data_IF_333369161836
#
_entry.id   IF_333369161836
#
_cell.length_a   1.000
_cell.length_b   1.000
_cell.length_c   1.000
_cell.angle_alpha   90.00
_cell.angle_beta   90.00
_cell.angle_gamma   90.00
#
_symmetry.space_group_name_H-M   'P 1'
#
loop_
_entity.id
_entity.type
_entity.pdbx_description
1 polymer ?
#
# COMPACT_ATOMS: atom_id res chain seq x y z
N UNK A 1 4.41 -23.64 -15.92
CA UNK A 1 5.45 -23.52 -15.77
C UNK A 1 5.88 -22.68 -16.81
N UNK A 2 7.46 -22.12 -17.19
CA UNK A 2 7.81 -22.08 -18.30
C UNK A 2 8.33 -23.02 -19.43
N UNK A 3 8.05 -22.64 -20.48
CA UNK A 3 8.22 -23.27 -21.42
C UNK A 3 9.95 -24.10 -21.28
N UNK A 4 10.18 -25.27 -21.90
CA UNK A 4 11.79 -25.78 -21.89
C UNK A 4 12.35 -24.74 -22.52
N UNK A 5 13.83 -24.52 -22.28
CA UNK A 5 15.18 -23.68 -22.69
C UNK A 5 14.51 -22.25 -22.46
N UNK A 6 13.54 -21.83 -21.50
CA UNK A 6 13.34 -20.27 -21.11
C UNK A 6 14.48 -20.20 -20.68
N UNK A 7 15.45 -18.98 -20.94
CA UNK A 7 16.41 -18.03 -20.53
C UNK A 7 16.06 -16.74 -20.22
N UNK A 8 16.77 -16.10 -19.07
CA UNK A 8 16.17 -14.87 -19.11
C UNK A 8 17.75 -14.16 -18.63
N UNK A 9 18.38 -13.29 -19.51
CA UNK A 9 19.52 -12.43 -18.95
C UNK A 9 19.13 -11.67 -17.63
N UNK A 10 20.91 -11.10 -17.17
CA UNK A 10 20.74 -10.40 -16.26
C UNK A 10 19.84 -8.80 -16.16
N UNK A 11 19.26 -8.31 -15.11
CA UNK A 11 18.45 -7.73 -16.23
C UNK A 11 17.14 -7.49 -16.74
N UNK A 12 17.19 -8.46 -17.13
CA UNK A 12 16.13 -8.41 -18.00
C UNK A 12 14.85 -8.91 -17.33
N UNK A 13 13.25 -8.61 -17.93
CA UNK A 13 12.31 -8.68 -16.87
C UNK A 13 11.67 -10.08 -18.16
N UNK A 14 10.60 -10.63 -17.11
CA UNK A 14 9.72 -11.79 -17.55
C UNK A 14 8.70 -11.26 -17.22
N UNK A 15 7.27 -11.23 -17.36
CA UNK A 15 6.24 -11.03 -17.20
C UNK A 15 5.14 -12.81 -17.33
N UNK A 16 4.21 -13.00 -16.06
CA UNK A 16 3.29 -13.96 -16.16
C UNK A 16 1.92 -13.36 -16.16
N UNK A 17 1.19 -13.49 -17.19
CA UNK A 17 0.06 -12.67 -17.55
C UNK A 17 -1.19 -13.56 -17.38
N UNK A 18 -1.99 -13.26 -16.69
CA UNK A 18 -3.64 -14.19 -17.18
C UNK A 18 -4.04 -14.30 -18.50
N UNK A 19 -3.97 -13.02 -18.87
CA UNK A 19 -4.26 -12.50 -20.03
C UNK A 19 -3.38 -11.29 -21.30
N UNK A 20 -2.07 -12.26 -21.39
CA UNK A 20 -0.81 -11.87 -22.28
C UNK A 20 -1.75 -10.83 -23.09
N UNK A 21 -2.40 -11.80 -24.03
CA UNK A 21 -3.07 -10.98 -25.15
C UNK A 21 -3.44 -9.39 -25.18
N UNK A 22 -4.08 -9.25 -23.97
CA UNK A 22 -4.73 -8.10 -23.53
C UNK A 22 -3.79 -7.15 -23.09
N UNK A 23 -2.61 -7.88 -22.15
CA UNK A 23 -1.49 -6.34 -21.95
C UNK A 23 -0.44 -6.21 -23.22
N UNK A 24 -0.64 -6.76 -24.03
CA UNK A 24 0.24 -6.85 -25.44
C UNK A 24 -0.29 -5.92 -26.11
N UNK A 25 -1.73 -5.55 -26.35
CA UNK A 25 -2.78 -4.87 -27.48
C UNK A 25 -2.84 -3.57 -26.40
N UNK A 26 -2.18 -3.36 -25.16
CA UNK A 26 -2.47 -1.85 -24.65
C UNK A 26 -0.74 -1.58 -25.12
N UNK A 27 0.75 -2.00 -24.14
CA UNK A 27 1.15 -1.92 -25.29
C UNK A 27 2.81 -2.83 -25.03
N UNK A 28 3.16 -2.90 -25.74
CA UNK A 28 4.19 -3.95 -26.42
C UNK A 28 5.42 -3.32 -25.29
N UNK A 29 5.53 -4.99 -24.69
CA UNK A 29 6.81 -4.87 -23.57
C UNK A 29 8.05 -5.23 -24.04
N UNK A 30 9.07 -4.73 -23.40
CA UNK A 30 10.80 -5.05 -23.77
C UNK A 30 10.54 -6.27 -22.72
N UNK A 31 9.68 -7.12 -22.74
CA UNK A 31 9.95 -8.15 -22.14
C UNK A 31 9.42 -9.69 -22.48
N UNK A 32 10.05 -10.93 -21.72
CA UNK A 32 9.42 -11.93 -21.99
C UNK A 32 7.98 -12.15 -21.53
N UNK A 33 6.71 -12.26 -22.27
CA UNK A 33 5.63 -12.70 -21.95
C UNK A 33 5.12 -13.66 -22.13
N UNK A 34 4.57 -14.33 -20.88
CA UNK A 34 4.04 -15.75 -20.80
C UNK A 34 2.42 -15.66 -19.82
N UNK A 35 2.06 -16.66 -20.56
CA UNK A 35 0.83 -16.80 -19.86
C UNK A 35 -0.47 -17.83 -20.89
N UNK A 36 -1.37 -18.19 -20.75
CA UNK A 36 -2.50 -17.51 -19.86
C UNK A 36 -1.77 -18.26 -18.19
N UNK A 37 -1.44 -17.30 -17.32
CA UNK A 37 -1.45 -17.91 -15.92
C UNK A 37 -2.86 -18.13 -15.68
N UNK A 38 -2.94 -19.26 -15.21
CA UNK A 38 -4.66 -19.87 -14.85
C UNK A 38 -4.51 -20.30 -13.41
N UNK A 39 -3.79 -19.82 -12.72
CA UNK A 39 -3.98 -19.83 -11.19
C UNK A 39 -4.31 -18.32 -10.88
N UNK A 40 -4.70 -17.91 -9.49
CA UNK A 40 -5.39 -16.81 -9.25
C UNK A 40 -4.45 -16.51 -7.75
N UNK A 41 -4.04 -15.58 -7.75
CA UNK A 41 -2.95 -14.66 -6.66
C UNK A 41 -4.31 -14.98 -5.57
N UNK A 42 -3.86 -14.79 -3.81
CA UNK A 42 -4.40 -14.54 -2.98
C UNK A 42 -4.34 -13.23 -2.81
N UNK A 43 -5.73 -12.37 -2.96
CA UNK A 43 -5.49 -10.60 -2.29
C UNK A 43 -5.55 -11.09 -0.79
N UNK A 44 -5.48 -11.98 0.56
CA UNK A 44 -5.07 -11.64 1.28
C UNK A 44 -3.74 -12.44 1.62
N UNK A 45 -3.28 -12.19 0.91
CA UNK A 45 -1.68 -13.10 1.14
C UNK A 45 -1.64 -14.43 0.63
N UNK A 46 -0.40 -15.15 0.06
CA UNK A 46 0.27 -16.04 0.16
C UNK A 46 1.61 -16.28 -0.04
N UNK A 47 2.25 -17.73 -0.18
CA UNK A 47 3.99 -17.63 -0.46
C UNK A 47 3.87 -17.78 -2.11
N UNK A 48 4.77 -17.41 -3.14
CA UNK A 48 5.02 -17.59 -4.06
C UNK A 48 6.49 -18.17 -4.23
N UNK A 49 6.73 -19.19 -5.03
CA UNK A 49 8.37 -19.26 -5.16
C UNK A 49 8.35 -19.88 -6.21
N UNK A 50 9.55 -19.64 -6.87
CA UNK A 50 10.43 -19.38 -7.93
C UNK A 50 11.57 -20.48 -8.14
N UNK A 51 11.17 -21.50 -8.77
CA UNK A 51 11.81 -22.25 -8.92
C UNK A 51 12.37 -22.61 -10.10
N UNK A 52 13.91 -23.25 -10.26
CA UNK A 52 14.44 -23.53 -11.94
C UNK A 52 14.18 -24.70 -11.95
N UNK A 53 14.55 -25.62 -13.20
CA UNK A 53 14.27 -27.10 -13.89
C UNK A 53 14.34 -28.07 -13.05
N UNK A 54 15.33 -27.66 -12.38
CA UNK A 54 16.00 -28.78 -11.05
C UNK A 54 15.47 -28.86 -9.97
N UNK A 55 14.32 -28.25 -10.01
CA UNK A 55 13.53 -27.98 -8.58
C UNK A 55 14.14 -26.99 -7.44
N UNK A 56 15.52 -26.25 -8.17
CA UNK A 56 15.86 -25.95 -6.84
C UNK A 56 15.01 -24.72 -6.55
N UNK A 57 15.07 -23.92 -5.43
CA UNK A 57 14.33 -22.49 -4.81
C UNK A 57 15.22 -21.32 -5.44
N UNK A 58 14.85 -20.57 -6.12
CA UNK A 58 15.80 -19.64 -6.82
C UNK A 58 15.23 -18.09 -6.10
N UNK A 59 13.84 -18.15 -5.40
CA UNK A 59 13.63 -16.90 -4.66
C UNK A 59 12.09 -17.50 -3.68
N UNK A 60 12.32 -16.74 -3.09
CA UNK A 60 10.51 -17.09 -2.33
C UNK A 60 10.19 -15.53 -1.75
N UNK A 61 8.77 -15.63 -1.65
CA UNK A 61 7.86 -14.24 -1.58
C UNK A 61 7.13 -14.69 -0.78
N UNK A 62 6.81 -14.18 0.22
CA UNK A 62 5.47 -14.35 1.30
C UNK A 62 4.92 -12.49 1.50
N UNK A 63 3.62 -12.77 0.43
CA UNK A 63 2.89 -11.17 0.84
C UNK A 63 1.85 -11.38 1.97
N UNK A 64 1.33 -10.11 1.81
CA UNK A 64 0.08 -10.17 2.52
C UNK A 64 -0.16 -8.70 2.43
N UNK A 65 -1.94 -8.27 2.15
CA UNK A 65 -2.79 -7.25 2.61
C UNK A 65 -3.26 -5.89 3.31
N UNK A 66 -2.14 -6.22 4.68
CA UNK A 66 -2.51 -6.04 6.07
C UNK A 66 -0.88 -5.80 7.01
N UNK A 67 -0.75 -5.31 8.38
CA UNK A 67 0.58 -4.99 9.09
C UNK A 67 1.69 -4.00 8.34
N UNK A 68 2.55 -4.44 7.96
CA UNK A 68 3.62 -3.76 7.51
C UNK A 68 3.29 -3.92 5.89
N UNK A 69 2.64 -4.85 5.31
CA UNK A 69 2.38 -4.60 3.82
C UNK A 69 2.11 -3.45 3.46
N UNK A 70 2.14 -2.89 2.32
CA UNK A 70 1.50 -1.87 1.48
C UNK A 70 -0.31 -2.67 1.34
N UNK A 71 -1.47 -1.95 1.76
CA UNK A 71 -2.50 -2.02 1.52
C UNK A 71 -3.08 -1.61 -0.06
N UNK A 72 -2.47 -0.70 -0.60
CA UNK A 72 -3.28 0.63 -1.89
C UNK A 72 -2.87 -0.95 -2.96
N UNK A 73 -1.76 -1.64 -2.92
CA UNK A 73 -2.37 -2.84 -4.31
C UNK A 73 -3.69 -3.65 -4.46
N UNK A 74 -4.42 -3.74 -3.03
CA UNK A 74 -5.86 -4.63 -2.94
C UNK A 74 -6.61 -3.49 -2.94
N UNK A 75 -7.16 -3.19 -4.60
CA UNK A 75 -8.41 -2.80 -4.48
C UNK A 75 -8.17 -1.32 -5.70
N UNK A 76 -6.74 -0.39 -5.77
CA UNK A 76 -6.57 0.93 -6.09
C UNK A 76 -5.88 0.48 -7.33
N UNK A 77 -5.90 -0.66 -8.06
CA UNK A 77 -5.34 -0.95 -9.45
C UNK A 77 -3.63 -0.50 -9.29
N UNK A 78 -3.12 -0.33 -8.26
CA UNK A 78 -1.48 0.12 -8.07
C UNK A 78 -0.94 -1.71 -7.96
N UNK A 79 0.19 -1.52 -8.19
CA UNK A 79 0.95 -3.04 -8.25
C UNK A 79 1.80 -2.98 -6.75
N UNK A 80 1.73 -4.55 -5.93
CA UNK A 80 2.57 -4.39 -4.72
C UNK A 80 4.23 -4.40 -5.64
N UNK A 81 5.05 -3.19 -5.33
CA UNK A 81 5.92 -3.03 -6.04
C UNK A 81 7.36 -2.69 -5.15
N UNK A 82 8.70 -3.57 -5.50
CA UNK A 82 9.41 -3.65 -4.86
C UNK A 82 10.52 -2.44 -4.95
N UNK A 83 11.38 -1.96 -4.13
CA UNK A 83 11.69 -1.07 -3.64
C UNK A 83 13.19 -0.91 -4.44
N UNK A 84 14.02 -2.00 -3.62
CA UNK A 84 15.59 -2.75 -4.24
C UNK A 84 15.13 -4.05 -4.63
N UNK A 85 15.63 -3.87 -5.77
CA UNK A 85 15.39 -5.54 -6.45
C UNK A 85 16.66 -6.19 -5.90
N UNK A 86 17.37 -6.14 -5.35
CA UNK A 86 18.62 -6.77 -4.57
C UNK A 86 18.34 -7.33 -2.97
N UNK A 87 17.79 -6.60 -2.51
CA UNK A 87 17.40 -7.01 -1.35
C UNK A 87 16.31 -8.31 -0.79
N UNK A 88 16.12 -8.81 -0.14
CA UNK A 88 15.33 -9.92 0.08
C UNK A 88 13.73 -9.37 -0.24
N UNK A 89 13.02 -10.43 -1.01
CA UNK A 89 11.74 -10.72 -0.88
C UNK A 89 10.50 -10.61 -0.22
N UNK A 90 10.73 -11.06 1.12
CA UNK A 90 9.90 -11.35 2.20
C UNK A 90 9.63 -10.44 2.91
N UNK A 91 11.02 -9.34 3.25
CA UNK A 91 11.03 -7.85 3.83
C UNK A 91 9.76 -6.88 3.68
N UNK A 92 8.64 -6.68 4.17
CA UNK A 92 7.65 -5.90 3.57
C UNK A 92 8.17 -4.16 3.68
N UNK A 93 9.41 -4.10 4.55
CA UNK A 93 10.06 -2.58 4.48
C UNK A 93 10.36 -2.73 3.14
N UNK A 94 10.65 -3.08 2.22
CA UNK A 94 11.38 -3.20 1.08
C UNK A 94 10.27 -3.27 -0.23
N UNK A 95 8.45 -2.95 0.02
CA UNK A 95 7.70 -2.96 -0.81
C UNK A 95 6.93 -1.66 -0.35
N UNK A 96 6.63 -1.25 -1.84
CA UNK A 96 5.23 -0.04 -1.91
C UNK A 96 4.66 -0.68 -2.75
N UNK A 97 3.57 0.71 -3.36
CA UNK A 97 2.88 0.38 -4.60
C UNK A 97 3.58 1.05 -5.54
N UNK A 98 3.18 0.72 -6.63
CA UNK A 98 4.08 0.94 -8.39
C UNK A 98 3.02 2.59 -7.85
N UNK A 99 4.02 3.48 -8.93
CA UNK A 99 3.86 5.11 -9.07
C UNK A 99 2.48 5.70 -10.07
N UNK A 100 2.08 4.56 -10.96
CA UNK A 100 1.00 4.09 -11.47
C UNK A 100 -0.04 3.25 -11.88
N UNK A 101 -1.36 3.41 -11.62
CA UNK A 101 -2.39 2.36 -11.88
C UNK A 101 -2.13 1.80 -13.24
N UNK A 102 -1.80 -0.41 -13.02
CA UNK A 102 -1.44 -1.09 -14.24
C UNK A 102 0.71 -1.24 -13.66
N UNK A 103 1.03 -0.88 -12.82
CA UNK A 103 2.38 -1.48 -12.32
C UNK A 103 3.53 -0.61 -14.21
N UNK A 104 4.39 -1.84 -13.22
CA UNK A 104 5.67 -1.32 -14.40
C UNK A 104 6.21 -2.62 -15.18
N UNK A 105 5.13 -4.10 -15.67
CA UNK A 105 5.49 -4.69 -16.27
C UNK A 105 6.11 -5.07 -17.34
N UNK A 106 7.26 -5.87 -17.18
CA UNK A 106 8.15 -5.53 -17.68
C UNK A 106 9.44 -4.74 -17.81
N UNK A 107 9.26 -3.88 -17.49
CA UNK A 107 10.50 -2.66 -17.04
C UNK A 107 10.68 -2.66 -15.20
N UNK A 108 11.30 -2.02 -14.65
CA UNK A 108 11.65 -1.40 -13.22
C UNK A 108 10.38 -0.54 -12.35
N UNK A 109 10.56 -0.86 -11.56
CA UNK A 109 9.26 -0.14 -10.60
C UNK A 109 9.75 1.16 -10.37
N UNK A 110 11.10 1.38 -9.95
CA UNK A 110 11.19 3.13 -9.17
C UNK A 110 12.82 3.15 -10.03
N UNK A 111 12.84 4.75 -9.99
CA UNK A 111 14.49 4.81 -11.05
C UNK A 111 15.48 5.06 -9.33
N UNK A 112 14.77 4.80 -8.09
CA UNK A 112 15.27 4.70 -7.04
C UNK A 112 14.98 3.49 -5.97
N UNK A 113 16.38 3.08 -5.03
CA UNK A 113 15.56 1.93 -4.28
C UNK A 113 15.12 2.58 -2.52
N UNK A 114 14.86 3.46 -2.92
CA UNK A 114 13.48 4.22 -1.83
C UNK A 114 12.08 4.88 -2.03
N UNK A 115 11.14 4.88 -1.37
CA UNK A 115 10.21 4.96 -1.32
C UNK A 115 9.87 6.21 -2.37
N UNK A 116 8.75 6.58 -3.21
CA UNK A 116 8.45 7.95 -3.55
C UNK A 116 7.82 8.89 -2.30
N UNK A 117 8.19 9.94 -2.21
CA UNK A 117 7.57 11.07 -1.12
C UNK A 117 6.53 11.17 -1.58
N UNK A 118 5.34 11.42 -0.53
CA UNK A 118 3.79 11.06 -1.17
C UNK A 118 3.14 11.76 0.05
N UNK A 119 3.33 13.76 -0.35
CA UNK A 119 3.48 15.00 0.49
C UNK A 119 2.29 14.30 1.49
N UNK A 120 1.01 14.06 1.38
CA UNK A 120 -0.38 13.55 2.39
C UNK A 120 -0.60 12.28 2.39
N UNK A 121 -0.25 12.50 3.45
CA UNK A 121 -0.85 10.91 3.99
C UNK A 121 -1.60 10.90 5.47
N UNK A 122 -2.51 9.59 5.27
CA UNK A 122 -3.11 9.55 6.55
C UNK A 122 -2.18 9.35 7.94
N UNK A 123 -2.37 9.80 9.04
CA UNK A 123 -1.85 10.07 10.08
C UNK A 123 -2.31 9.42 11.07
N UNK A 124 -3.59 9.29 11.53
CA UNK A 124 -4.72 8.53 12.62
C UNK A 124 -5.56 8.26 12.35
N UNK A 125 -6.09 7.40 12.36
CA UNK A 125 -7.94 6.47 12.07
C UNK A 125 -8.54 6.03 13.32
N UNK A 126 -9.84 6.58 13.82
CA UNK A 126 -10.46 6.07 14.77
C UNK A 126 -10.96 3.97 14.31
N UNK A 127 -11.22 3.96 15.83
CA UNK A 127 -11.80 2.50 15.28
C UNK A 127 -12.83 2.75 14.66
N UNK A 128 -13.21 1.84 13.61
CA UNK A 128 -14.84 2.09 12.85
C UNK A 128 -16.28 1.96 13.90
N UNK A 129 -15.79 1.09 14.83
CA UNK A 129 -16.90 0.84 16.15
C UNK A 129 -16.49 1.68 16.87
N UNK A 130 -15.87 2.85 17.08
CA UNK A 130 -16.09 3.56 18.42
C UNK A 130 -17.54 4.57 17.90
N UNK A 131 -17.53 5.44 18.71
CA UNK A 131 -18.89 6.69 19.00
C UNK A 131 -19.18 7.40 18.03
N UNK A 132 -17.72 8.01 17.27
CA UNK A 132 -17.81 8.73 16.71
C UNK A 132 -16.53 8.12 15.58
N UNK A 133 -16.23 8.48 14.39
CA UNK A 133 -15.31 7.85 13.12
C UNK A 133 -14.95 9.22 12.84
N UNK A 134 -13.02 9.36 13.23
CA UNK A 134 -12.28 9.66 12.60
C UNK A 134 -11.25 9.48 11.72
N UNK A 135 -10.97 10.30 10.97
CA UNK A 135 -9.75 10.19 10.04
C UNK A 135 -8.98 11.91 9.92
N UNK A 136 -7.45 11.40 10.21
CA UNK A 136 -6.37 12.10 10.16
C UNK A 136 -5.67 12.09 8.53
N UNK A 137 -5.60 13.41 8.52
CA UNK A 137 -4.38 13.46 7.48
C UNK A 137 -3.17 14.47 7.81
N UNK A 138 -1.86 14.51 7.37
CA UNK A 138 -0.55 14.80 7.64
C UNK A 138 0.00 15.60 6.65
N UNK A 139 0.31 16.69 6.47
CA UNK A 139 1.54 17.30 5.28
C UNK A 139 2.59 17.40 5.73
N UNK A 140 3.43 16.19 5.26
CA UNK A 140 5.00 16.19 5.30
C UNK A 140 5.64 16.51 4.67
N UNK A 141 5.46 17.63 3.38
CA UNK A 141 6.07 18.35 2.56
C UNK A 141 6.33 19.94 3.54
N UNK A 142 7.06 20.25 2.35
CA UNK A 142 8.05 22.09 3.44
C UNK A 142 7.28 22.91 3.24
N UNK A 143 6.04 22.60 2.12
CA UNK A 143 5.03 24.18 2.29
C UNK A 143 4.05 23.89 2.11
N UNK A 144 2.71 24.49 1.91
CA UNK A 144 1.59 24.69 2.74
C UNK A 144 0.81 24.04 1.26
N UNK A 145 -0.22 22.73 1.42
CA UNK A 145 -0.65 22.37 0.54
C UNK A 145 -2.12 22.81 0.16
N UNK A 146 -2.39 23.04 -0.77
CA UNK A 146 -4.37 23.20 -1.33
C UNK A 146 -4.43 21.53 -0.97
N UNK A 147 -5.53 21.00 -0.59
CA UNK A 147 -5.84 19.72 -0.98
C UNK A 147 -7.07 19.49 -1.80
N UNK A 148 -7.57 20.73 -2.34
CA UNK A 148 -9.18 20.36 -3.68
C UNK A 148 -8.65 19.61 -4.85
N UNK A 149 -7.43 19.37 -4.82
CA UNK A 149 -7.24 18.25 -5.83
C UNK A 149 -7.28 16.74 -5.26
N UNK A 150 -7.43 16.59 -3.69
CA UNK A 150 -7.51 15.37 -3.12
C UNK A 150 -8.80 14.90 -3.25
N UNK A 151 -9.08 13.65 -3.28
CA UNK A 151 -10.34 12.88 -2.22
C UNK A 151 -10.24 11.76 -1.49
N UNK A 152 -11.18 11.16 -0.88
CA UNK A 152 -10.79 9.59 -0.07
C UNK A 152 -11.88 9.03 -0.84
N UNK A 153 -11.34 7.41 -0.81
CA UNK A 153 -12.23 6.53 -1.69
C UNK A 153 -12.22 5.68 -0.51
N UNK A 154 -13.48 4.82 -0.28
CA UNK A 154 -13.72 3.79 0.42
C UNK A 154 -13.76 2.65 -0.75
N UNK A 155 -13.28 1.82 -0.13
CA UNK A 155 -13.77 0.54 -1.39
C UNK A 155 -13.99 -0.93 -0.68
N UNK A 156 -15.12 -1.69 -0.55
CA UNK A 156 -14.83 -3.17 -0.27
C UNK A 156 -16.75 -3.17 0.41
N UNK A 157 -17.05 -3.21 1.53
CA UNK A 157 -17.98 -3.66 1.73
C UNK A 157 -19.01 -2.49 1.76
N UNK A 158 -18.42 -1.27 1.85
CA UNK A 158 -19.05 -0.19 1.72
C UNK A 158 -18.42 0.80 0.40
N UNK A 159 -19.30 1.21 -0.51
CA UNK A 159 -18.24 2.03 -1.56
C UNK A 159 -18.68 3.99 -1.50
N UNK A 160 -17.97 4.51 -1.10
CA UNK A 160 -18.14 5.94 -0.90
C UNK A 160 -16.91 6.69 -1.31
N UNK A 161 -17.27 8.04 -1.41
CA UNK A 161 -16.36 9.42 -1.76
C UNK A 161 -16.28 10.43 -1.22
N UNK A 162 -15.32 10.90 -0.58
CA UNK A 162 -15.35 12.33 -0.33
C UNK A 162 -13.98 13.03 -0.90
N UNK A 163 -14.55 14.43 -1.80
CA UNK A 163 -14.23 15.23 -2.06
C UNK A 163 -13.61 16.36 -1.45
N UNK A 164 -12.33 16.19 -0.78
CA UNK A 164 -11.69 17.63 -0.27
C UNK A 164 -12.00 19.10 -1.21
N UNK A 165 -12.47 19.66 -0.55
CA UNK A 165 -12.73 21.33 -0.89
C UNK A 165 -12.38 22.55 -0.13
N UNK A 166 -12.19 23.58 -0.03
CA UNK A 166 -11.54 24.65 0.66
C UNK A 166 -10.69 24.30 1.37
N UNK A 167 -9.94 23.62 1.31
CA UNK A 167 -9.26 22.86 2.29
C UNK A 167 -7.28 23.62 2.30
N UNK A 168 -6.80 24.09 3.15
CA UNK A 168 -5.36 24.40 2.99
C UNK A 168 -4.75 23.36 4.54
N UNK A 169 -3.71 22.82 3.87
CA UNK A 169 -3.15 21.80 5.18
C UNK A 169 -1.72 22.74 5.13
N UNK A 170 -1.33 23.18 6.02
CA UNK A 170 0.64 24.28 6.09
C UNK A 170 1.51 22.70 6.39
N UNK A 171 2.73 23.11 6.38
CA UNK A 171 3.64 21.65 6.44
C UNK A 171 3.77 21.43 7.88
N UNK A 172 3.60 20.19 7.63
CA UNK A 172 3.76 19.73 9.38
C UNK A 172 2.36 19.59 10.23
N UNK A 173 1.70 20.33 9.67
CA UNK A 173 0.49 20.44 10.21
C UNK A 173 -0.41 18.96 9.67
N UNK A 174 -1.77 18.58 10.62
CA UNK A 174 -2.32 17.87 10.33
C UNK A 174 -3.85 17.81 10.59
N UNK A 175 -4.79 17.87 9.67
CA UNK A 175 -6.61 18.14 9.55
C UNK A 175 -6.99 16.40 9.75
N UNK A 176 -8.07 16.60 10.74
CA UNK A 176 -9.21 15.76 10.78
C UNK A 176 -10.39 16.05 10.40
N UNK A 177 -10.97 15.16 10.09
CA UNK A 177 -12.79 14.59 9.40
C UNK A 177 -13.29 13.94 10.31
N UNK A 178 -14.77 14.11 10.46
CA UNK A 178 -15.53 13.42 11.63
C UNK A 178 -15.92 12.63 10.13
N UNK A 179 -17.15 11.44 10.75
CA UNK A 179 -18.43 11.00 10.01
C UNK A 179 -19.33 12.09 9.58
N UNK A 180 -19.38 12.99 9.83
CA UNK A 180 -20.22 13.81 9.78
C UNK A 180 -19.87 14.76 8.49
N UNK A 181 -18.59 15.23 8.37
CA UNK A 181 -17.88 15.43 7.65
C UNK A 181 -17.76 14.90 6.19
N UNK A 182 -17.50 13.23 6.27
CA UNK A 182 -17.30 12.32 5.60
C UNK A 182 -18.72 12.05 4.62
N UNK A 183 -19.31 11.90 5.56
CA UNK A 183 -20.95 11.48 4.94
C UNK A 183 -21.10 9.83 5.02
N UNK A 184 -19.84 8.56 5.59
CA UNK A 184 -19.32 8.14 5.77
C UNK A 184 -18.90 7.29 7.13
N UNK A 185 -18.74 6.08 7.53
CA UNK A 185 -17.97 5.35 8.21
C UNK A 185 -17.79 3.85 7.48
N UNK A 186 -16.54 3.66 6.84
CA UNK A 186 -15.75 2.08 6.20
C UNK A 186 -16.23 1.18 7.70
N UNK A 187 -17.10 -0.03 6.78
CA UNK A 187 -16.80 -1.13 7.98
C UNK A 187 -15.00 -1.69 7.91
N UNK A 188 -15.23 -2.72 9.17
CA UNK A 188 -14.04 -3.18 9.51
C UNK A 188 -13.29 -4.04 7.66
N UNK A 189 -12.08 -3.68 7.23
CA UNK A 189 -11.49 -4.14 6.89
C UNK A 189 -11.90 -3.86 5.38
N UNK A 190 -12.47 -2.28 4.95
CA UNK A 190 -12.51 -1.85 4.52
C UNK A 190 -11.47 -1.22 3.71
N UNK A 191 -10.97 -0.64 2.65
CA UNK A 191 -9.91 -0.31 2.26
C UNK A 191 -10.24 1.31 2.29
N UNK A 192 -9.50 2.21 2.73
CA UNK A 192 -9.58 3.50 2.34
C UNK A 192 -8.39 4.13 1.94
N UNK A 193 -8.55 4.81 0.54
CA UNK A 193 -7.82 5.71 -0.22
C UNK A 193 -7.85 6.81 0.02
N UNK A 194 -6.40 7.86 -0.55
CA UNK A 194 -6.18 8.76 -0.89
C UNK A 194 -5.77 9.08 -1.81
N UNK A 195 -6.49 10.00 -2.86
CA UNK A 195 -6.02 9.86 -4.28
C UNK A 195 -6.03 11.61 -4.90
N UNK A 196 -5.11 11.58 -5.59
CA UNK A 196 -5.16 13.05 -6.55
C UNK A 196 -6.47 12.89 -7.65
N UNK A 197 -6.77 13.91 -8.00
CA UNK A 197 -8.15 14.13 -8.97
C UNK A 197 -7.05 13.57 -10.36
N UNK A 198 -6.41 13.70 -10.39
CA UNK A 198 -5.16 13.22 -11.81
C UNK A 198 -4.25 11.27 -11.71
N UNK A 199 -5.69 10.93 -10.57
CA UNK A 199 -5.61 9.37 -10.59
C UNK A 199 -4.14 8.74 -10.30
N UNK A 200 -3.12 10.03 -9.05
CA UNK A 200 -1.99 9.37 -8.71
C UNK A 200 -2.48 8.71 -7.38
N UNK A 201 -1.97 7.87 -6.71
CA UNK A 201 -2.39 7.57 -4.96
C UNK A 201 -1.61 7.92 -4.22
N UNK A 202 -1.80 8.53 -3.19
CA UNK A 202 -1.36 9.20 -1.97
C UNK A 202 -0.54 8.42 -0.83
N UNK A 203 -1.99 7.34 -0.63
CA UNK A 203 -1.97 6.69 1.01
C UNK A 203 -2.95 5.70 0.72
N UNK A 204 -2.77 4.76 1.35
CA UNK A 204 -3.98 3.62 1.36
C UNK A 204 -3.96 2.86 2.98
N UNK A 205 -5.13 2.57 3.76
CA UNK A 205 -5.36 2.34 5.31
C UNK A 205 -6.57 1.40 4.99
N UNK A 206 -5.79 0.09 5.53
CA UNK A 206 -7.32 -0.75 6.38
C UNK A 206 -8.04 0.38 7.59
N UNK A 207 -9.56 -0.12 7.73
CA UNK A 207 -10.32 0.14 8.14
C UNK A 207 -10.32 -1.11 9.04
N UNK A 208 -10.10 -0.44 10.35
CA UNK A 208 -9.70 -1.42 11.70
C UNK A 208 -10.70 -1.18 12.68
N UNK A 209 -10.78 -2.29 13.54
CA UNK A 209 -12.19 -1.67 14.51
C UNK A 209 -11.48 -1.35 15.76
N UNK A 210 -9.95 -1.05 15.89
CA UNK A 210 -8.87 -0.46 16.58
C UNK A 210 -8.94 0.75 16.67
N UNK A 211 -8.13 1.94 17.12
CA UNK A 211 -7.63 2.82 16.93
C UNK A 211 -6.02 2.68 16.59
N UNK A 212 -5.73 3.68 15.25
CA UNK A 212 -4.48 3.18 14.99
C UNK A 212 -4.01 4.75 14.15
N UNK A 213 -2.44 4.59 14.58
CA UNK A 213 -1.82 6.15 14.36
C UNK A 213 -0.52 5.73 13.54
N UNK A 214 0.39 6.05 12.81
CA UNK A 214 1.50 6.55 12.46
C UNK A 214 2.77 6.53 13.14
N UNK A 215 3.54 6.26 13.12
CA UNK A 215 4.60 6.49 13.58
C UNK A 215 6.16 6.22 13.26
N UNK A 216 6.66 6.87 13.02
CA UNK A 216 6.69 8.86 13.10
C UNK A 216 5.63 9.20 12.07
N UNK A 217 5.12 10.10 12.23
CA UNK A 217 3.73 10.92 11.81
C UNK A 217 4.30 10.71 10.22
N UNK A 218 3.04 10.67 9.48
CA UNK A 218 3.04 10.66 7.97
C UNK A 218 4.27 9.40 7.21
N UNK A 219 4.85 8.90 8.05
CA UNK A 219 5.82 8.00 7.72
C UNK A 219 6.35 7.13 7.73
N UNK A 220 5.81 7.00 8.98
CA UNK A 220 6.50 5.01 9.55
C UNK A 220 4.72 3.86 9.58
N UNK A 221 4.53 2.83 10.68
CA UNK A 221 4.28 2.03 10.26
C UNK A 221 3.11 2.61 11.07
N UNK A 222 1.94 1.74 10.83
CA UNK A 222 0.92 1.83 11.50
C UNK A 222 0.98 1.40 13.33
N UNK A 223 0.54 1.99 13.69
CA UNK A 223 0.42 1.25 15.58
C UNK A 223 -0.49 1.70 16.69
N UNK A 224 -0.46 1.12 17.86
CA UNK A 224 -1.52 1.20 18.09
C UNK A 224 -1.55 2.16 19.29
N UNK A 225 -2.21 3.77 19.67
CA UNK A 225 -2.32 4.16 20.56
C UNK A 225 -3.08 4.13 21.70
N UNK A 226 -2.80 4.40 23.13
CA UNK A 226 -4.02 3.72 23.86
C UNK A 226 -5.03 5.29 23.79
N UNK A 227 -5.01 6.56 23.21
CA UNK A 227 -5.78 7.40 23.08
C UNK A 227 -5.78 7.86 22.07
N UNK A 228 -6.61 8.78 21.36
CA UNK A 228 -6.42 9.39 20.00
C UNK A 228 -6.07 10.48 20.11
N UNK A 229 -4.69 11.33 19.16
CA UNK A 229 -4.18 12.44 19.10
C UNK A 229 -4.73 13.67 18.36
N UNK A 230 -5.81 13.66 17.54
CA UNK A 230 -6.55 14.78 17.10
C UNK A 230 -5.51 16.00 16.68
N UNK A 231 -4.61 15.99 15.51
CA UNK A 231 -4.56 17.70 15.52
C UNK A 231 -3.30 17.58 15.93
N UNK A 232 -2.47 16.44 16.60
CA UNK A 232 -1.45 16.71 17.01
C UNK A 232 -0.25 15.22 16.62
N UNK A 233 0.92 15.63 17.49
CA UNK A 233 1.56 14.34 16.78
C UNK A 233 1.41 12.89 17.74
N UNK A 234 1.01 12.01 17.09
CA UNK A 234 0.83 10.48 17.61
C UNK A 234 1.55 10.50 18.45
N UNK A 235 1.14 9.97 20.38
CA UNK A 235 1.79 9.26 21.07
C UNK A 235 1.42 8.04 21.10
N UNK A 236 2.77 7.02 21.30
CA UNK A 236 2.37 5.96 21.97
C UNK A 236 2.61 4.99 23.40
N UNK A 237 2.44 5.02 24.29
CA UNK A 237 2.64 4.11 25.14
C UNK A 237 3.37 2.86 24.84
N UNK A 238 4.63 2.32 24.41
CA UNK A 238 5.19 1.45 24.11
C UNK A 238 5.52 0.77 25.57
N UNK A 239 4.69 -0.54 25.43
CA UNK A 239 5.36 -1.33 26.99
C UNK A 239 6.12 -1.74 26.69
N UNK A 240 7.73 -1.31 27.42
CA UNK A 240 8.72 -2.20 27.49
C UNK A 240 9.23 -3.24 28.53
N UNK A 241 8.07 -3.33 29.92
CA UNK A 241 8.16 -4.14 30.67
C UNK A 241 8.19 -5.49 30.35
N UNK A 242 7.25 -6.26 29.36
CA UNK A 242 6.95 -7.35 28.49
C UNK A 242 7.54 -7.50 27.16
N UNK A 243 8.32 -8.52 27.42
CA UNK A 243 9.28 -9.06 25.99
C UNK A 243 8.75 -10.56 25.32
N UNK A 244 8.65 -10.86 24.52
CA UNK A 244 8.43 -12.25 24.30
C UNK A 244 9.79 -12.64 23.72
N UNK A 245 10.57 -13.38 24.53
CA UNK A 245 12.13 -13.50 24.92
C UNK A 245 12.76 -14.84 23.42
N UNK A 246 11.69 -15.88 23.38
CA UNK A 246 11.88 -17.14 23.12
C UNK A 246 10.30 -17.36 22.70
N UNK A 247 10.59 -18.22 21.45
CA UNK A 247 9.13 -18.99 20.43
C UNK A 247 9.95 -20.43 20.06
N UNK A 248 9.44 -21.70 20.64
CA UNK A 248 9.85 -22.75 20.31
C UNK A 248 8.65 -23.38 18.97
N UNK A 249 9.10 -22.98 17.96
CA UNK A 249 8.06 -24.00 16.65
C UNK A 249 8.42 -25.07 16.15
#
# INVERSE_FOLDING_TARGET
TFPPDTIIGAGDYMVVASAPELLLNQAPLGALVFGPFTGKLSNNGETLYLVNNSGRLLNEMRYRDSGDWPVAPDGAGVSLAKLNPDRESDNPANWTWSEQVGGSPGAENFSSSEAPIRLVRFNEMASVTDDVFYLELVNIGDTTLNLNDLHIEVQGSIEATYECSDMMLESGNTFWLGEADLGFIPDEGDRVFLWSTDKHLLDAVLADDTLRGRYPDGTGQWLYPAAATWGAPNVFAICQDIVINEIMY
#
